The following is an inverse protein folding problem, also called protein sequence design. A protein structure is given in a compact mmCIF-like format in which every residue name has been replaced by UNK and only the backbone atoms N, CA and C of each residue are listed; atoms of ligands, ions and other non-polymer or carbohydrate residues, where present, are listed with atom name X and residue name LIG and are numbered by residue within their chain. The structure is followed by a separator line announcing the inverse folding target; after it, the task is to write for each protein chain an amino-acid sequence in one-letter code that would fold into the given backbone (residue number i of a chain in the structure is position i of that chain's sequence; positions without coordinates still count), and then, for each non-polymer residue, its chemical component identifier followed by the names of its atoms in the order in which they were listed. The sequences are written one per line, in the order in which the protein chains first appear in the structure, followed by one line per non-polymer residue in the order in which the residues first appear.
data_IF_870768304101
#
_entry.id   IF_870768304101
#
_cell.length_a   1.000
_cell.length_b   1.000
_cell.length_c   1.000
_cell.angle_alpha   90.00
_cell.angle_beta   90.00
_cell.angle_gamma   90.00
#
_symmetry.space_group_name_H-M   'P 1'
#
loop_
_entity.id
_entity.type
_entity.pdbx_description
1 polymer ?
#
# COMPACT_ATOMS: atom_id res chain seq x y z
N UNK A 1 48.15 3.40 3.03
CA UNK A 1 47.53 4.29 2.13
C UNK A 1 46.25 4.02 1.80
N UNK A 2 44.97 3.95 3.12
CA UNK A 2 43.78 2.99 2.63
C UNK A 2 43.05 4.31 2.28
N UNK A 3 42.72 4.15 0.39
CA UNK A 3 42.02 4.70 -0.19
C UNK A 3 40.04 4.54 0.07
N UNK A 4 39.57 5.53 0.66
CA UNK A 4 38.03 5.59 0.85
C UNK A 4 37.40 5.87 -0.16
N UNK A 5 36.80 5.44 -1.11
CA UNK A 5 36.32 5.53 -2.52
C UNK A 5 34.91 5.81 -1.52
N UNK A 6 34.20 7.32 -2.00
CA UNK A 6 32.61 7.52 -1.59
C UNK A 6 32.18 6.53 -2.89
N UNK A 7 30.43 5.76 -1.99
CA UNK A 7 29.49 5.50 -3.43
C UNK A 7 29.36 6.56 -4.02
N UNK A 8 29.64 7.06 -5.47
CA UNK A 8 28.92 7.67 -6.31
C UNK A 8 27.34 7.03 -6.56
N UNK A 9 26.86 8.44 -6.40
CA UNK A 9 25.00 8.03 -6.50
C UNK A 9 24.44 8.32 -7.64
N UNK A 10 24.35 7.97 -8.98
CA UNK A 10 23.97 8.38 -9.65
C UNK A 10 22.32 7.65 -9.93
N UNK A 11 21.96 9.18 -9.54
CA UNK A 11 20.14 9.00 -9.83
C UNK A 11 19.70 9.94 -11.28
N UNK A 12 19.44 9.53 -12.06
CA UNK A 12 18.56 9.82 -13.18
C UNK A 12 17.28 8.79 -13.46
N UNK A 13 16.08 9.14 -13.73
CA UNK A 13 14.83 8.49 -13.35
C UNK A 13 14.16 8.22 -12.05
N UNK A 14 12.97 8.61 -11.79
CA UNK A 14 12.88 8.01 -10.46
C UNK A 14 11.84 6.99 -10.45
N UNK A 15 12.67 5.57 -10.58
CA UNK A 15 12.42 4.15 -9.94
C UNK A 15 13.16 4.21 -8.62
N UNK A 16 12.36 4.50 -7.27
CA UNK A 16 12.90 4.11 -6.07
C UNK A 16 14.18 2.80 -6.24
N UNK A 17 15.00 3.07 -6.02
CA UNK A 17 16.20 1.84 -6.19
C UNK A 17 16.14 0.32 -5.29
N UNK A 18 15.50 -0.35 -5.79
CA UNK A 18 14.61 -1.12 -5.03
C UNK A 18 15.58 -3.29 -5.17
N UNK A 19 16.62 -2.77 -5.98
CA UNK A 19 18.00 -3.18 -5.57
C UNK A 19 19.20 -2.75 -5.63
N UNK A 20 19.89 -2.94 -4.20
CA UNK A 20 21.03 -2.32 -3.69
C UNK A 20 22.24 -3.15 -3.90
N UNK A 21 23.35 -2.42 -4.78
CA UNK A 21 24.50 -3.42 -4.83
C UNK A 21 25.17 -3.34 -3.38
N UNK A 22 25.35 -3.97 -2.39
CA UNK A 22 25.98 -3.89 -1.43
C UNK A 22 27.54 -4.39 -1.51
N UNK A 23 29.13 -3.51 -0.97
CA UNK A 23 29.86 -4.53 -1.00
C UNK A 23 30.53 -5.02 0.30
N UNK A 24 30.19 -6.46 -0.17
CA UNK A 24 30.64 -7.43 1.12
C UNK A 24 32.17 -7.35 0.99
N UNK A 25 33.51 -6.63 0.83
CA UNK A 25 34.56 -6.98 2.00
C UNK A 25 35.50 -7.69 1.04
N UNK A 26 36.54 -7.38 -0.27
CA UNK A 26 37.45 -8.07 -1.05
C UNK A 26 36.55 -8.78 -2.29
N UNK A 27 36.23 -7.50 -3.14
CA UNK A 27 36.06 -7.91 -4.92
C UNK A 27 34.09 -8.55 -4.22
N UNK A 28 33.66 -9.15 -3.82
CA UNK A 28 32.39 -9.17 -3.51
C UNK A 28 31.19 -8.57 -3.72
N UNK A 29 30.63 -8.95 -4.40
CA UNK A 29 29.01 -7.72 -4.03
C UNK A 29 28.21 -8.25 -4.23
N UNK A 30 27.32 -8.09 -3.14
CA UNK A 30 25.78 -8.55 -2.99
C UNK A 30 24.63 -8.17 -3.20
N UNK A 31 23.69 -8.24 -3.89
CA UNK A 31 22.38 -7.65 -3.78
C UNK A 31 21.36 -7.81 -3.01
N UNK A 32 20.74 -6.77 -2.77
CA UNK A 32 19.62 -6.83 -1.48
C UNK A 32 18.23 -6.16 -2.46
N UNK A 33 17.41 -7.19 -2.32
CA UNK A 33 16.04 -6.67 -3.03
C UNK A 33 15.45 -5.93 -1.63
N UNK A 34 14.85 -4.99 -1.83
CA UNK A 34 14.13 -4.10 -1.09
C UNK A 34 12.83 -4.38 -0.95
N UNK A 35 11.70 -5.40 -0.31
CA UNK A 35 10.54 -5.36 -0.44
C UNK A 35 9.96 -4.00 -0.48
N UNK A 36 9.07 -4.03 -1.62
CA UNK A 36 8.06 -2.83 -1.58
C UNK A 36 7.65 -2.64 -0.46
N UNK A 37 6.52 -0.85 -0.04
CA UNK A 37 6.02 -0.60 0.35
C UNK A 37 4.60 -0.83 -0.13
N UNK A 38 3.89 -1.04 0.90
CA UNK A 38 2.47 -1.34 0.87
C UNK A 38 2.10 -0.22 0.69
N UNK A 39 0.97 0.01 -0.78
CA UNK A 39 0.70 1.34 -0.56
C UNK A 39 -0.58 1.98 0.47
N UNK A 40 -0.71 3.18 0.39
CA UNK A 40 -1.20 3.71 1.57
C UNK A 40 -2.34 4.68 1.39
N UNK A 41 -3.45 4.77 2.34
CA UNK A 41 -4.79 5.44 2.29
C UNK A 41 -4.40 6.27 3.34
N UNK A 42 -4.35 7.83 2.70
CA UNK A 42 -4.08 8.95 4.14
C UNK A 42 -5.25 9.79 3.97
N UNK A 43 -5.78 9.69 4.90
CA UNK A 43 -6.82 10.59 5.63
C UNK A 43 -6.42 12.11 6.87
N UNK A 44 -6.78 13.17 6.14
CA UNK A 44 -6.64 14.09 7.30
C UNK A 44 -7.90 14.31 7.70
N UNK A 45 -8.14 14.23 9.17
CA UNK A 45 -9.29 14.26 9.94
C UNK A 45 -9.42 15.46 10.96
N UNK A 46 -10.45 15.39 11.10
CA UNK A 46 -11.04 16.39 12.07
C UNK A 46 -12.06 15.76 13.07
N UNK A 47 -11.61 15.53 14.64
CA UNK A 47 -12.88 15.08 15.21
C UNK A 47 -14.00 16.54 15.26
N UNK A 48 -14.96 16.14 14.76
CA UNK A 48 -15.82 17.46 15.15
C UNK A 48 -16.75 17.96 16.01
N UNK A 49 -15.98 17.10 17.29
CA UNK A 49 -16.49 17.18 18.87
C UNK A 49 -15.57 18.07 19.51
N UNK A 50 -14.37 17.81 19.20
CA UNK A 50 -12.85 18.44 20.06
C UNK A 50 -12.14 19.27 19.53
N UNK A 51 -12.79 19.37 17.64
CA UNK A 51 -11.56 20.25 16.87
C UNK A 51 -9.64 19.26 16.45
N UNK A 52 -9.85 18.04 16.69
CA UNK A 52 -8.12 17.77 17.67
C UNK A 52 -8.52 17.65 15.86
N UNK A 53 -7.16 17.94 15.43
CA UNK A 53 -6.59 17.01 14.23
C UNK A 53 -5.84 15.78 13.78
N UNK A 54 -5.80 15.21 12.72
CA UNK A 54 -5.99 14.25 13.08
C UNK A 54 -5.18 13.36 11.13
N UNK A 55 -3.70 13.13 11.60
CA UNK A 55 -3.17 12.50 10.10
C UNK A 55 -3.60 10.94 10.41
N UNK A 56 -4.12 10.20 9.51
CA UNK A 56 -5.21 8.97 9.20
C UNK A 56 -4.13 8.11 8.13
N UNK A 57 -3.51 6.93 8.81
CA UNK A 57 -3.03 6.00 7.73
C UNK A 57 -3.37 4.66 7.47
N UNK A 58 -3.38 4.46 6.31
CA UNK A 58 -4.68 2.78 6.35
C UNK A 58 -3.30 2.70 5.11
N UNK A 59 -2.72 1.15 5.52
CA UNK A 59 -2.02 -0.05 4.46
C UNK A 59 -3.29 -0.68 4.06
N UNK A 60 -2.74 -0.74 2.36
CA UNK A 60 -3.43 -1.45 1.57
C UNK A 60 -2.78 -2.42 0.96
N UNK A 61 -3.59 -3.85 1.58
CA UNK A 61 -2.79 -4.79 1.09
C UNK A 61 -3.85 -5.87 0.04
N UNK A 62 -3.00 -6.90 0.03
CA UNK A 62 -4.05 -8.02 -0.93
C UNK A 62 -5.40 -8.30 -0.56
N UNK A 63 -5.53 -8.26 1.14
CA UNK A 63 -6.48 -8.91 1.54
C UNK A 63 -7.70 -7.40 2.24
N UNK A 64 -7.13 -6.06 1.88
CA UNK A 64 -7.70 -4.86 2.25
C UNK A 64 -8.76 -4.63 1.05
N UNK A 65 -10.16 -4.47 1.40
CA UNK A 65 -11.19 -4.61 0.05
C UNK A 65 -12.35 -3.06 0.92
N UNK A 66 -12.73 -2.71 -0.30
CA UNK A 66 -14.16 -2.10 -0.29
C UNK A 66 -15.00 -3.03 -0.06
N UNK A 67 -15.91 -3.09 1.00
CA UNK A 67 -17.26 -4.15 1.51
C UNK A 67 -18.43 -3.15 1.22
N UNK A 68 -19.25 -3.41 -0.11
CA UNK A 68 -20.64 -2.66 0.14
C UNK A 68 -21.23 -3.45 0.68
N UNK A 69 -21.12 -4.45 1.26
CA UNK A 69 -22.45 -5.33 2.17
C UNK A 69 -22.33 -4.38 3.56
N UNK A 70 -21.38 -3.64 3.57
CA UNK A 70 -21.36 -2.51 5.14
C UNK A 70 -22.15 -1.42 4.97
N UNK A 71 -22.51 -1.11 3.49
CA UNK A 71 -23.11 0.17 3.63
C UNK A 71 -24.92 0.07 2.87
N UNK A 72 -25.53 -1.10 3.36
CA UNK A 72 -27.16 -1.98 2.78
C UNK A 72 -26.84 -1.32 1.00
N UNK A 73 -25.97 -1.13 0.34
CA UNK A 73 -25.76 -1.02 -0.53
C UNK A 73 -26.24 -1.83 -1.86
N UNK A 74 -26.30 -2.84 -1.39
CA UNK A 74 -26.09 -4.51 -1.99
C UNK A 74 -27.96 -5.00 -1.50
N UNK A 75 -28.63 -4.54 -1.27
CA UNK A 75 -30.14 -4.54 -0.57
C UNK A 75 -30.79 -5.22 -2.02
N UNK A 76 -31.36 -6.13 -2.29
CA UNK A 76 -32.22 -6.27 -3.46
C UNK A 76 -33.21 -4.90 -3.92
N UNK A 77 -33.14 -4.72 -5.11
CA UNK A 77 -33.88 -3.88 -5.74
C UNK A 77 -32.87 -2.34 -5.76
N UNK A 78 -31.98 -2.48 -4.86
CA UNK A 78 -30.61 -1.37 -5.65
C UNK A 78 -29.62 -1.90 -6.23
N UNK A 79 -28.88 -1.06 -7.08
CA UNK A 79 -27.84 -0.82 -7.76
C UNK A 79 -26.46 -0.22 -7.04
N UNK A 80 -26.80 0.54 -5.86
CA UNK A 80 -26.06 0.90 -5.16
C UNK A 80 -25.49 2.28 -5.57
N UNK A 81 -25.89 2.74 -6.97
CA UNK A 81 -25.29 4.03 -7.20
C UNK A 81 -25.43 5.21 -6.56
N UNK A 82 -26.48 5.23 -5.58
CA UNK A 82 -27.12 6.53 -5.07
C UNK A 82 -26.25 6.55 -3.38
N UNK A 83 -25.24 5.43 -3.56
CA UNK A 83 -24.84 5.05 -2.10
C UNK A 83 -23.29 6.23 -1.93
N UNK A 84 -23.14 6.79 -0.83
CA UNK A 84 -22.69 7.71 -0.51
C UNK A 84 -21.04 7.24 0.21
N UNK A 85 -21.42 5.73 0.55
CA UNK A 85 -20.40 5.33 2.17
C UNK A 85 -19.84 4.11 1.54
N UNK A 86 -18.02 4.50 1.70
CA UNK A 86 -17.12 3.49 1.34
C UNK A 86 -17.03 2.61 2.66
N UNK A 87 -17.50 1.17 2.77
CA UNK A 87 -16.54 0.86 3.97
C UNK A 87 -14.92 -0.02 3.37
N UNK A 88 -14.01 0.13 4.31
CA UNK A 88 -13.05 -0.60 4.06
C UNK A 88 -12.35 -1.42 5.24
N UNK A 89 -12.35 -2.58 4.88
CA UNK A 89 -11.97 -3.59 5.95
C UNK A 89 -10.96 -4.88 6.05
N UNK A 90 -10.46 -5.34 6.62
CA UNK A 90 -9.86 -6.71 6.17
C UNK A 90 -10.30 -7.76 5.54
N UNK A 91 -10.12 -8.62 5.24
CA UNK A 91 -10.49 -10.06 5.31
C UNK A 91 -12.15 -10.08 5.27
N UNK A 92 -12.98 -9.59 4.96
CA UNK A 92 -14.76 -9.11 5.06
C UNK A 92 -14.28 -8.61 6.93
N UNK A 93 -13.51 -8.10 7.71
CA UNK A 93 -13.76 -7.34 9.08
C UNK A 93 -13.35 -8.79 9.86
N UNK A 94 -12.97 -9.65 9.30
CA UNK A 94 -12.17 -10.77 10.57
C UNK A 94 -11.07 -10.62 10.90
N UNK A 95 -10.57 -9.37 10.27
CA UNK A 95 -8.81 -9.05 10.56
C UNK A 95 -8.95 -7.71 11.05
N UNK A 96 -7.82 -7.05 11.93
CA UNK A 96 -7.59 -6.16 12.57
C UNK A 96 -7.00 -5.39 10.70
N UNK A 97 -7.12 -4.29 11.34
CA UNK A 97 -6.63 -2.98 9.61
C UNK A 97 -5.44 -2.67 9.97
N UNK A 98 -4.18 -2.72 9.26
CA UNK A 98 -3.13 -2.00 10.23
C UNK A 98 -3.20 0.11 9.57
N UNK A 99 -3.70 0.32 10.66
CA UNK A 99 -4.07 1.63 11.00
C UNK A 99 -3.09 2.68 11.80
N UNK A 100 -2.45 3.62 11.32
CA UNK A 100 -1.83 4.73 12.29
C UNK A 100 -2.56 6.11 12.64
N UNK A 101 -2.81 6.57 13.49
CA UNK A 101 -3.40 8.02 13.74
C UNK A 101 -2.59 8.79 14.30
N UNK A 102 -2.08 10.00 13.83
CA UNK A 102 -1.07 10.44 14.14
C UNK A 102 -2.27 11.94 14.64
N UNK A 103 -2.49 11.94 16.12
CA UNK A 103 -2.99 13.05 16.29
C UNK A 103 -2.00 14.55 16.47
N UNK A 104 -2.38 15.36 15.77
CA UNK A 104 -1.78 17.22 15.94
C UNK A 104 -1.78 17.39 17.32
N UNK A 105 -0.75 18.28 18.13
CA UNK A 105 -0.35 18.53 18.95
C UNK A 105 -0.91 20.20 19.18
N UNK A 106 0.01 20.54 17.88
CA UNK A 106 0.06 21.80 17.80
C UNK A 106 -0.19 22.58 16.20
N UNK A 107 -2.10 21.54 16.35
CA UNK A 107 -2.29 22.27 14.94
C UNK A 107 -1.59 21.93 13.79
N UNK A 108 -1.95 22.63 12.44
CA UNK A 108 -1.45 21.98 11.01
C UNK A 108 0.15 22.11 10.92
N UNK A 109 0.61 22.40 12.24
CA UNK A 109 2.29 22.82 12.35
C UNK A 109 3.15 21.29 12.64
N UNK A 110 2.05 20.44 12.94
CA UNK A 110 2.21 18.96 13.50
C UNK A 110 2.27 17.91 11.93
N UNK A 111 1.27 18.08 11.10
CA UNK A 111 1.30 17.72 10.18
C UNK A 111 2.54 17.22 9.12
N UNK A 112 3.58 16.67 9.92
CA UNK A 112 4.70 16.42 9.32
C UNK A 112 4.91 15.01 8.51
N UNK A 113 4.70 14.89 7.30
CA UNK A 113 4.69 13.51 6.31
C UNK A 113 6.24 12.75 6.88
N UNK A 114 7.12 13.53 7.04
CA UNK A 114 8.35 13.01 7.00
C UNK A 114 7.98 11.69 8.03
N UNK A 115 7.26 12.13 8.91
CA UNK A 115 7.07 10.96 10.40
C UNK A 115 6.35 9.17 9.68
N UNK A 116 6.17 9.59 8.12
CA UNK A 116 6.13 8.29 7.36
C UNK A 116 6.90 7.92 7.37
N UNK A 117 8.28 8.31 6.65
CA UNK A 117 9.29 7.65 6.12
C UNK A 117 10.22 7.51 7.28
N UNK A 118 10.41 8.24 8.48
CA UNK A 118 11.14 8.18 9.75
C UNK A 118 10.59 6.91 10.56
N UNK A 119 9.50 6.48 10.62
CA UNK A 119 8.52 5.44 11.32
C UNK A 119 9.55 4.24 11.01
N UNK A 120 10.23 4.10 9.66
CA UNK A 120 10.38 2.83 9.05
C UNK A 120 11.44 2.46 10.14
N UNK A 121 12.44 3.45 10.68
CA UNK A 121 13.35 3.20 11.35
C UNK A 121 13.30 2.74 12.66
N UNK A 122 12.54 2.50 13.24
CA UNK A 122 12.03 2.14 14.62
C UNK A 122 11.86 2.94 15.31
N UNK A 123 11.37 4.38 14.80
CA UNK A 123 10.75 5.24 15.25
C UNK A 123 9.49 5.27 16.71
N UNK A 124 9.50 5.57 17.65
CA UNK A 124 8.68 5.57 19.00
C UNK A 124 7.67 5.82 18.65
N UNK A 125 7.43 6.84 18.30
CA UNK A 125 6.10 7.88 18.15
C UNK A 125 5.45 7.28 16.60
N UNK A 126 6.09 6.77 16.11
CA UNK A 126 5.26 6.03 14.95
C UNK A 126 5.08 4.38 14.94
N UNK A 127 5.76 3.84 16.49
CA UNK A 127 4.89 2.77 17.47
C UNK A 127 3.55 3.12 17.96
N UNK A 128 4.10 4.35 18.52
CA UNK A 128 2.91 5.04 19.24
C UNK A 128 1.18 5.01 18.59
N UNK A 129 2.05 5.67 17.38
CA UNK A 129 0.45 6.10 16.30
C UNK A 129 -0.14 4.77 16.18
N UNK A 130 0.26 3.24 16.14
CA UNK A 130 -0.80 2.04 16.20
C UNK A 130 -1.96 2.30 16.67
N UNK A 131 -3.20 2.65 15.50
CA UNK A 131 -4.38 2.28 16.02
C UNK A 131 -5.22 0.79 15.87
N UNK A 132 -5.04 1.04 17.33
CA UNK A 132 -5.78 -1.22 17.61
C UNK A 132 -6.87 -1.63 17.60
N UNK A 133 -6.86 -2.40 17.21
CA UNK A 133 -8.88 -2.68 16.92
C UNK A 133 -9.84 -2.17 15.91
N UNK A 134 -8.98 -1.54 15.10
CA UNK A 134 -9.86 -0.73 14.01
C UNK A 134 -10.00 -2.34 12.96
N UNK A 135 -11.09 -2.53 12.35
CA UNK A 135 -11.53 -3.81 11.88
C UNK A 135 -11.80 -3.48 10.41
N UNK A 136 -12.76 -2.50 10.58
CA UNK A 136 -13.15 -1.13 9.29
C UNK A 136 -12.82 0.18 9.79
N UNK A 137 -12.93 0.68 8.75
CA UNK A 137 -13.07 2.70 8.28
C UNK A 137 -14.03 2.86 7.18
N UNK A 138 -15.19 3.58 7.73
CA UNK A 138 -16.23 3.82 6.73
C UNK A 138 -15.83 5.30 5.97
N UNK A 139 -15.48 5.74 5.25
CA UNK A 139 -15.95 7.13 4.79
C UNK A 139 -17.23 7.58 4.29
N UNK A 140 -17.34 8.72 4.49
CA UNK A 140 -18.59 9.29 4.04
C UNK A 140 -18.66 10.26 2.85
N UNK A 141 -19.01 10.19 1.50
CA UNK A 141 -18.04 11.27 0.37
C UNK A 141 -18.90 12.12 0.35
N UNK A 142 -18.46 13.33 -0.29
CA UNK A 142 -20.01 14.38 -0.77
C UNK A 142 -20.54 13.89 -1.15
N UNK A 143 -20.67 13.31 -2.68
CA UNK A 143 -21.65 12.59 -3.28
C UNK A 143 -21.09 11.12 -3.88
N UNK A 144 -22.21 10.36 -4.39
CA UNK A 144 -22.56 9.19 -4.74
C UNK A 144 -21.48 9.26 -5.96
N UNK A 145 -21.00 9.71 -6.76
CA UNK A 145 -19.96 9.97 -7.91
C UNK A 145 -18.47 10.10 -7.21
N UNK A 146 -18.55 10.88 -5.94
CA UNK A 146 -17.28 10.53 -5.67
C UNK A 146 -16.91 9.44 -4.90
N UNK A 147 -17.79 8.93 -4.51
CA UNK A 147 -17.54 7.71 -3.75
C UNK A 147 -17.30 6.38 -4.79
N UNK A 148 -18.07 6.29 -5.99
CA UNK A 148 -17.73 5.81 -7.41
C UNK A 148 -16.53 5.79 -7.63
N UNK A 149 -15.77 6.84 -7.94
CA UNK A 149 -14.54 6.78 -8.38
C UNK A 149 -13.65 6.47 -7.46
N UNK A 150 -13.83 6.65 -5.73
CA UNK A 150 -13.18 5.92 -5.05
C UNK A 150 -12.80 4.48 -4.86
N UNK A 151 -14.07 4.28 -5.02
CA UNK A 151 -14.23 2.76 -4.58
C UNK A 151 -15.36 1.62 -5.59
N UNK A 152 -15.54 2.34 -6.59
CA UNK A 152 -16.43 1.34 -7.49
C UNK A 152 -17.75 2.16 -6.99
N UNK A 153 -18.59 1.40 -8.21
CA UNK A 153 -20.20 1.76 -8.27
C UNK A 153 -20.50 -0.33 -7.73
N UNK A 154 -21.37 -0.50 -6.19
CA UNK A 154 -21.57 -1.60 -5.72
C UNK A 154 -22.40 -2.31 -6.98
N UNK A 155 -22.52 -3.82 -6.77
CA UNK A 155 -23.83 -4.20 -8.15
C UNK A 155 -22.98 -4.17 -9.44
N UNK A 156 -22.61 -3.63 -10.03
CA UNK A 156 -22.35 -2.95 -11.44
C UNK A 156 -21.49 -3.82 -11.92
N UNK A 157 -19.93 -4.12 -11.52
CA UNK A 157 -19.11 -4.48 -11.60
C UNK A 157 -19.36 -6.38 -11.70
N UNK A 158 -19.43 -6.52 -13.02
CA UNK A 158 -20.16 -7.82 -12.98
C UNK A 158 -18.55 -8.67 -13.94
N UNK A 159 -17.80 -8.18 -13.76
CA UNK A 159 -16.09 -8.50 -14.84
C UNK A 159 -15.93 -9.91 -13.43
N UNK A 160 -15.21 -10.98 -14.34
CA UNK A 160 -14.38 -12.09 -13.77
C UNK A 160 -13.08 -12.18 -13.72
N UNK A 161 -12.74 -11.21 -12.66
CA UNK A 161 -11.67 -10.71 -12.52
C UNK A 161 -10.47 -12.06 -11.45
N UNK A 162 -11.23 -13.43 -12.23
CA UNK A 162 -10.05 -14.96 -12.32
C UNK A 162 -8.98 -15.01 -12.73
N UNK A 163 -8.40 -13.99 -14.03
CA UNK A 163 -7.50 -13.94 -14.60
C UNK A 163 -6.76 -12.49 -14.74
N UNK A 164 -5.71 -12.52 -15.35
CA UNK A 164 -4.72 -11.03 -14.42
C UNK A 164 -5.37 -10.28 -15.70
N UNK A 165 -5.45 -10.82 -17.44
CA UNK A 165 -6.68 -10.03 -18.33
C UNK A 165 -7.96 -9.35 -17.95
N UNK A 166 -8.75 -10.38 -17.16
CA UNK A 166 -9.74 -9.70 -16.96
C UNK A 166 -9.75 -8.47 -15.36
N UNK A 167 -8.99 -8.63 -14.51
CA UNK A 167 -8.88 -7.80 -13.54
C UNK A 167 -8.51 -6.21 -14.35
N UNK A 168 -7.68 -7.23 -15.58
CA UNK A 168 -7.23 -5.33 -15.92
C UNK A 168 -8.39 -4.64 -16.43
N UNK A 169 -9.35 -5.52 -17.27
CA UNK A 169 -9.91 -5.02 -17.88
C UNK A 169 -11.05 -4.35 -16.82
N UNK A 170 -11.27 -4.94 -15.70
CA UNK A 170 -12.39 -4.37 -14.83
C UNK A 170 -11.70 -2.74 -13.82
N UNK A 171 -10.16 -3.37 -13.77
CA UNK A 171 -9.80 -2.03 -13.82
C UNK A 171 -9.11 -0.74 -14.30
N UNK A 172 -9.19 -1.14 -15.80
CA UNK A 172 -9.41 0.02 -16.71
C UNK A 172 -11.00 0.59 -16.85
N UNK A 173 -12.00 -0.24 -16.88
CA UNK A 173 -13.10 0.34 -16.78
C UNK A 173 -13.50 1.37 -15.05
N UNK A 174 -12.47 1.27 -14.36
CA UNK A 174 -12.79 1.81 -13.09
C UNK A 174 -13.95 1.53 -11.99
N UNK A 175 -14.13 -0.39 -12.63
CA UNK A 175 -14.89 -0.69 -11.53
C UNK A 175 -14.60 -1.01 -10.15
N UNK A 176 -13.81 -1.03 -9.70
CA UNK A 176 -12.97 -1.25 -8.62
C UNK A 176 -12.65 0.21 -7.85
N UNK A 177 -12.68 1.44 -8.56
CA UNK A 177 -12.24 2.62 -8.60
C UNK A 177 -10.65 3.08 -8.30
N UNK A 178 -10.01 4.29 -8.14
CA UNK A 178 -8.80 3.83 -7.16
C UNK A 178 -8.32 2.93 -6.34
N UNK A 179 -8.78 2.75 -5.49
CA UNK A 179 -8.82 1.87 -4.51
C UNK A 179 -8.52 0.47 -4.90
N UNK A 180 -8.98 0.13 -5.93
CA UNK A 180 -8.52 -1.17 -6.73
C UNK A 180 -7.29 -0.86 -7.73
N UNK A 181 -7.18 0.46 -8.12
CA UNK A 181 -5.94 0.22 -9.09
C UNK A 181 -4.93 0.14 -8.30
N UNK A 182 -4.49 1.39 -7.04
CA UNK A 182 -3.80 1.12 -6.32
C UNK A 182 -3.30 0.15 -5.51
N UNK A 183 -4.38 -0.88 -4.86
CA UNK A 183 -4.14 -2.37 -4.21
C UNK A 183 -3.63 -2.64 -5.89
N UNK A 184 -3.89 -3.01 -6.68
CA UNK A 184 -3.38 -4.03 -7.87
C UNK A 184 -1.85 -3.38 -7.81
N UNK A 185 -1.54 -2.00 -7.75
CA UNK A 185 -0.21 -1.65 -7.94
C UNK A 185 0.59 -2.28 -7.16
N UNK A 186 0.09 -2.38 -6.08
CA UNK A 186 0.82 -2.90 -4.76
C UNK A 186 1.03 -4.65 -4.83
N UNK A 187 0.06 -5.11 -5.37
CA UNK A 187 0.26 -6.61 -5.79
C UNK A 187 1.47 -6.97 -6.67
N UNK A 188 1.03 -6.01 -7.89
CA UNK A 188 2.32 -5.99 -8.88
C UNK A 188 3.32 -5.81 -8.34
N UNK A 189 3.76 -4.91 -7.85
CA UNK A 189 5.26 -4.18 -7.13
C UNK A 189 5.33 -5.61 -5.64
N UNK A 190 5.08 -6.21 -5.26
CA UNK A 190 5.26 -7.53 -4.34
C UNK A 190 5.51 -8.66 -5.14
N UNK A 191 4.62 -8.92 -6.56
CA UNK A 191 5.12 -9.73 -7.07
C UNK A 191 5.98 -9.77 -7.70
N UNK A 192 6.69 -8.70 -8.36
CA UNK A 192 7.78 -8.00 -9.19
C UNK A 192 9.41 -8.71 -7.91
N UNK A 193 8.74 -8.04 -6.89
CA UNK A 193 10.09 -8.47 -5.83
C UNK A 193 10.42 -9.43 -5.44
N UNK A 194 9.05 -10.79 -5.61
CA UNK A 194 9.22 -11.95 -5.02
C UNK A 194 10.18 -12.29 -6.44
N UNK A 195 9.39 -12.75 -7.53
CA UNK A 195 10.15 -12.47 -8.60
C UNK A 195 11.34 -12.52 -9.17
N UNK A 196 12.05 -11.36 -8.71
CA UNK A 196 13.11 -10.41 -8.61
C UNK A 196 14.13 -11.97 -7.52
N UNK A 197 13.57 -11.56 -5.93
CA UNK A 197 14.44 -12.73 -4.72
C UNK A 197 14.31 -13.59 -5.04
N UNK A 198 13.47 -13.94 -5.55
CA UNK A 198 13.27 -15.73 -5.72
C UNK A 198 13.73 -16.78 -6.65
N UNK A 199 13.37 -16.11 -7.92
CA UNK A 199 14.02 -16.34 -9.34
C UNK A 199 15.26 -16.13 -10.05
N UNK A 200 16.10 -15.49 -8.90
CA UNK A 200 17.94 -15.15 -8.62
C UNK A 200 18.29 -16.70 -7.68
N UNK A 201 17.41 -16.93 -7.13
CA UNK A 201 18.23 -18.13 -5.94
C UNK A 201 18.37 -19.37 -7.31
N UNK A 202 18.16 -19.68 -8.78
CA UNK A 202 18.42 -20.81 -9.27
C UNK A 202 20.07 -20.63 -10.30
N UNK A 203 20.09 -19.58 -10.09
CA UNK A 203 21.24 -19.47 -11.14
C UNK A 203 22.48 -19.67 -10.00
N UNK A 204 23.01 -20.10 -8.99
CA UNK A 204 24.35 -20.57 -8.93
C UNK A 204 24.74 -21.64 -8.97
N UNK A 205 25.37 -21.38 -10.31
CA UNK A 205 26.51 -22.14 -10.98
C UNK A 205 27.65 -22.43 -10.04
N UNK A 206 27.76 -23.56 -9.23
CA UNK A 206 29.03 -23.76 -8.94
C UNK A 206 29.70 -24.30 -9.51
N UNK A 207 30.73 -23.40 -10.43
CA UNK A 207 31.67 -23.64 -10.74
C UNK A 207 32.65 -25.04 -10.39
N UNK A 208 32.50 -26.08 -11.56
CA UNK A 208 33.39 -26.95 -10.81
C UNK A 208 34.63 -26.60 -11.25
N UNK A 209 35.73 -26.84 -10.51
CA UNK A 209 37.52 -26.37 -10.44
C UNK A 209 37.36 -27.97 -11.25
N UNK A 210 37.94 -28.14 -12.70
CA UNK A 210 38.57 -29.13 -13.02
C UNK A 210 39.81 -28.68 -12.96
N UNK A 211 40.64 -29.25 -12.03
CA UNK A 211 41.90 -29.36 -12.02
C UNK A 211 43.00 -30.14 -12.74
N UNK A 212 43.76 -29.77 -13.61
CA UNK A 212 44.55 -31.08 -14.69
C UNK A 212 45.91 -29.97 -14.37
#
# INVERSE_FOLDING_TARGET
MSTTTWPSNDSLNGHEVRTATVSIGGQTTGTVHRRPLKPMLMLFTQNPQTGALAMVTIDIDEDTEVNPDRCNCRRSGRDGSSCRISAIEQSRGKAEMSVRRFESRDGDMDWNLAKLALGRRGDREHAAAAWKDVRRISIMFPTAEDRSKFGGTPNICQCNARTEAGLGQCLRNMHKGFFGLVKESGRQQLNEYHRARFGSQHDVVHGMRDDY
#
